data_IF_079524347446
#
_entry.id   IF_079524347446
#
_cell.length_a   1.000
_cell.length_b   1.000
_cell.length_c   1.000
_cell.angle_alpha   90.00
_cell.angle_beta   90.00
_cell.angle_gamma   90.00
#
_symmetry.space_group_name_H-M   'P 1'
#
loop_
_entity.id
_entity.type
_entity.pdbx_description
1 polymer ?
#
# COMPACT_ATOMS: atom_id res chain seq x y z
N UNK A 1 -2.69 24.45 -5.49
CA UNK A 1 -2.16 25.05 -3.89
C UNK A 1 -1.74 23.60 -3.77
N UNK A 2 -0.87 24.20 -2.33
CA UNK A 2 0.07 22.97 -1.73
C UNK A 2 -0.95 22.28 -0.52
N UNK A 3 -1.11 21.17 -0.25
CA UNK A 3 -1.89 20.15 0.31
C UNK A 3 -1.38 19.06 1.15
N UNK A 4 0.01 19.16 1.16
CA UNK A 4 0.99 18.39 1.48
C UNK A 4 0.52 17.56 3.01
N UNK A 5 0.38 18.70 4.01
CA UNK A 5 0.66 18.52 5.38
C UNK A 5 -1.70 18.19 5.67
N UNK A 6 -2.09 19.02 4.94
CA UNK A 6 -3.80 18.83 4.82
C UNK A 6 -3.72 17.36 4.62
N UNK A 7 -3.63 16.59 3.46
CA UNK A 7 -4.24 15.15 3.06
C UNK A 7 -3.29 14.54 4.39
N UNK A 8 -2.32 14.76 5.11
CA UNK A 8 -1.97 13.71 6.40
C UNK A 8 -2.91 13.94 7.38
N UNK A 9 -3.76 14.68 7.85
CA UNK A 9 -4.56 15.22 9.07
C UNK A 9 -5.40 13.93 9.27
N UNK A 10 -5.98 13.86 10.55
CA UNK A 10 -6.56 12.82 11.00
C UNK A 10 -7.74 12.85 10.34
N UNK A 11 -8.29 13.76 10.19
CA UNK A 11 -10.02 14.19 9.44
C UNK A 11 -9.48 13.36 8.13
N UNK A 12 -8.52 13.43 7.27
CA UNK A 12 -8.85 12.71 6.18
C UNK A 12 -8.45 11.77 6.39
N UNK A 13 -7.50 11.20 7.40
CA UNK A 13 -7.10 9.48 7.46
C UNK A 13 -8.96 8.99 7.55
N UNK A 14 -9.67 9.79 8.62
CA UNK A 14 -10.31 9.21 9.19
C UNK A 14 -11.84 8.40 7.99
N UNK A 15 -11.69 9.38 6.93
CA UNK A 15 -12.41 9.30 5.47
C UNK A 15 -12.60 8.63 4.82
N UNK A 16 -10.98 8.48 4.27
CA UNK A 16 -10.40 7.94 3.20
C UNK A 16 -10.77 6.46 2.90
N UNK A 17 -11.07 5.54 3.69
CA UNK A 17 -11.70 4.47 3.57
C UNK A 17 -13.36 4.55 2.98
N UNK A 18 -14.00 4.99 3.43
CA UNK A 18 -15.71 5.77 2.71
C UNK A 18 -15.40 6.20 1.35
N UNK A 19 -14.72 7.00 1.67
CA UNK A 19 -14.38 7.42 -0.01
C UNK A 19 -14.22 6.88 -0.83
N UNK A 20 -13.16 6.45 -0.58
CA UNK A 20 -12.49 5.21 -1.47
C UNK A 20 -13.19 3.96 -1.94
N UNK A 21 -14.20 4.02 -0.87
CA UNK A 21 -15.58 2.74 -1.42
C UNK A 21 -16.39 3.11 -2.10
N UNK A 22 -16.48 4.00 -3.26
CA UNK A 22 -17.19 4.86 -3.99
C UNK A 22 -17.28 4.39 -5.29
N UNK A 23 -17.89 3.87 -5.77
CA UNK A 23 -17.82 3.17 -6.88
C UNK A 23 -17.04 4.11 -8.10
N UNK A 24 -18.12 5.54 -8.14
CA UNK A 24 -17.30 6.46 -8.88
C UNK A 24 -16.12 7.07 -9.10
N UNK A 25 -16.00 7.24 -7.63
CA UNK A 25 -14.71 7.63 -7.28
C UNK A 25 -13.39 6.53 -7.93
N UNK A 26 -13.99 5.47 -7.79
CA UNK A 26 -12.59 4.57 -8.11
C UNK A 26 -12.43 4.55 -9.20
N UNK A 27 -13.32 4.41 -10.12
CA UNK A 27 -13.56 4.14 -11.50
C UNK A 27 -12.80 5.35 -12.31
N UNK A 28 -12.96 6.71 -11.68
CA UNK A 28 -12.00 7.90 -12.20
C UNK A 28 -10.80 7.67 -11.55
N UNK A 29 -10.24 7.59 -10.79
CA UNK A 29 -8.87 7.58 -9.82
C UNK A 29 -8.56 6.25 -10.11
N UNK A 30 -8.81 4.94 -10.99
CA UNK A 30 -8.02 3.92 -11.44
C UNK A 30 -7.84 4.11 -12.51
N UNK A 31 -8.80 4.64 -13.69
CA UNK A 31 -8.36 5.40 -15.12
C UNK A 31 -7.24 5.89 -14.90
N UNK A 32 -7.14 7.17 -14.05
CA UNK A 32 -5.52 8.11 -14.33
C UNK A 32 -4.38 7.16 -13.31
N UNK A 33 -4.37 6.37 -12.87
CA UNK A 33 -3.73 5.51 -12.48
C UNK A 33 -3.26 4.72 -13.42
N UNK A 34 -4.10 3.70 -14.38
CA UNK A 34 -3.79 3.16 -15.46
C UNK A 34 -3.15 4.09 -16.46
N UNK A 35 -3.24 5.34 -16.64
CA UNK A 35 -3.00 6.20 -17.76
C UNK A 35 -1.02 6.24 -17.33
N UNK A 36 -0.91 6.74 -15.88
CA UNK A 36 0.42 6.87 -15.46
C UNK A 36 1.33 6.13 -15.85
N UNK A 37 0.66 4.38 -15.82
CA UNK A 37 1.67 3.15 -15.93
C UNK A 37 1.89 2.97 -17.38
N UNK A 38 0.86 3.21 -18.38
CA UNK A 38 1.03 2.79 -19.43
C UNK A 38 2.35 2.61 -20.35
N UNK A 39 3.42 3.36 -19.52
CA UNK A 39 4.60 3.84 -20.38
C UNK A 39 5.39 2.95 -19.61
N UNK A 40 5.12 1.95 -18.51
CA UNK A 40 5.93 0.94 -17.77
C UNK A 40 7.23 1.70 -17.06
N UNK A 41 7.72 1.36 -16.76
CA UNK A 41 8.93 2.36 -15.39
C UNK A 41 8.43 2.81 -14.16
N UNK A 42 7.80 2.52 -13.80
CA UNK A 42 7.10 3.04 -12.30
C UNK A 42 7.20 1.96 -11.03
N UNK A 43 7.31 2.49 -9.78
CA UNK A 43 6.70 1.76 -8.46
C UNK A 43 5.07 2.36 -8.50
N UNK A 44 4.51 1.43 -8.26
CA UNK A 44 3.29 2.20 -7.55
C UNK A 44 2.27 1.59 -6.25
N UNK A 45 2.51 2.21 -5.24
CA UNK A 45 2.03 1.75 -3.99
C UNK A 45 0.77 2.02 -3.57
N UNK A 46 -0.30 0.82 -3.08
CA UNK A 46 -2.09 1.12 -2.97
C UNK A 46 -2.34 -0.37 -2.15
N UNK A 47 -3.77 -0.18 -2.54
CA UNK A 47 -4.45 -1.35 -1.55
C UNK A 47 -4.90 -2.49 -2.67
N UNK A 48 -5.13 -2.26 -4.03
CA UNK A 48 -5.66 -2.90 -5.23
C UNK A 48 -4.91 -3.61 -6.26
N UNK A 49 -3.45 -2.56 -6.91
CA UNK A 49 -2.75 -2.05 -7.29
C UNK A 49 -2.39 -3.21 -8.15
N UNK A 50 -1.78 -5.07 -7.90
CA UNK A 50 -1.94 -5.69 -8.45
C UNK A 50 -3.04 -6.99 -8.64
N UNK A 51 -4.08 -6.62 -7.98
CA UNK A 51 -5.83 -7.34 -8.11
C UNK A 51 -6.29 -6.65 -8.83
N UNK A 52 -6.30 -5.41 -9.29
CA UNK A 52 -7.19 -4.97 -9.95
C UNK A 52 -6.88 -3.19 -10.83
N UNK A 53 -5.78 -2.57 -10.26
CA UNK A 53 -4.92 -1.59 -11.38
C UNK A 53 -4.31 -1.82 -12.91
N UNK A 54 -3.52 -2.83 -11.98
CA UNK A 54 -2.51 -3.21 -12.98
C UNK A 54 -2.38 -4.88 -12.90
N UNK A 55 -3.44 -5.84 -12.78
CA UNK A 55 -3.51 -7.11 -12.69
C UNK A 55 -2.38 -8.18 -13.47
N UNK A 56 -2.14 -7.30 -14.88
CA UNK A 56 -0.82 -7.78 -15.31
C UNK A 56 0.18 -7.59 -14.99
N UNK A 57 1.14 -6.68 -14.26
CA UNK A 57 2.12 -5.97 -13.59
C UNK A 57 2.91 -6.73 -13.55
N UNK A 58 4.14 -6.89 -13.75
CA UNK A 58 5.24 -7.71 -14.10
C UNK A 58 6.21 -8.19 -12.55
N UNK A 59 5.61 -7.47 -11.58
CA UNK A 59 6.55 -8.01 -10.25
C UNK A 59 5.65 -6.92 -9.39
N UNK A 60 4.64 -7.70 -8.54
CA UNK A 60 3.72 -7.88 -7.83
C UNK A 60 4.24 -7.47 -6.34
N UNK A 61 4.56 -7.20 -5.38
CA UNK A 61 4.94 -7.58 -3.90
C UNK A 61 3.19 -6.74 -2.72
N UNK A 62 3.82 -7.54 -1.83
CA UNK A 62 2.53 -8.00 -0.76
C UNK A 62 3.17 -7.82 0.22
N UNK A 63 3.10 -6.35 0.86
CA UNK A 63 3.65 -5.99 2.08
C UNK A 63 2.63 -6.14 3.42
N UNK A 64 3.03 -7.05 4.44
CA UNK A 64 2.78 -7.84 5.86
C UNK A 64 2.97 -7.14 7.05
N UNK A 65 2.77 -7.09 8.07
CA UNK A 65 3.18 -6.19 9.32
C UNK A 65 2.23 -6.59 11.02
N UNK A 66 2.45 -7.48 11.45
CA UNK A 66 1.30 -7.37 12.63
C UNK A 66 0.78 -5.55 13.20
N UNK A 67 -0.43 -6.08 13.53
CA UNK A 67 -0.96 -4.73 13.77
C UNK A 67 -0.29 -3.93 14.95
N UNK A 68 0.73 -4.37 15.26
CA UNK A 68 1.15 -4.14 17.09
C UNK A 68 2.49 -3.36 16.11
N UNK A 69 3.23 -3.92 15.34
CA UNK A 69 4.12 -3.32 14.52
C UNK A 69 3.92 -1.94 13.39
N UNK A 70 2.88 -2.05 13.13
CA UNK A 70 2.41 -1.04 12.76
C UNK A 70 1.91 0.05 13.15
N UNK A 71 1.17 -0.05 14.87
CA UNK A 71 0.96 0.82 15.54
C UNK A 71 2.43 1.33 15.51
N UNK A 72 3.42 0.65 16.33
CA UNK A 72 4.71 1.06 16.59
C UNK A 72 5.18 2.51 15.51
N UNK A 73 5.49 1.58 14.53
CA UNK A 73 5.96 2.64 13.28
C UNK A 73 5.17 3.68 13.31
N UNK A 74 4.11 3.63 13.49
CA UNK A 74 2.79 4.83 13.54
C UNK A 74 3.12 6.03 14.83
N UNK A 75 3.33 5.53 15.71
CA UNK A 75 3.53 6.13 16.95
C UNK A 75 4.74 7.36 16.96
N UNK A 76 6.46 5.95 15.98
CA UNK A 76 7.24 6.94 16.03
C UNK A 76 6.78 7.79 14.85
N UNK A 77 6.37 7.71 13.88
CA UNK A 77 6.23 8.27 12.53
C UNK A 77 5.23 10.14 12.99
N UNK A 78 4.51 9.41 13.89
CA UNK A 78 3.64 10.54 14.55
C UNK A 78 4.37 11.79 15.25
N UNK A 79 5.32 11.30 16.19
CA UNK A 79 6.37 12.10 16.91
C UNK A 79 7.36 12.54 16.08
N UNK A 80 7.75 12.28 15.20
CA UNK A 80 8.51 12.78 14.31
C UNK A 80 8.38 13.67 13.62
N UNK A 81 7.09 13.64 12.70
CA UNK A 81 5.98 14.86 12.82
C UNK A 81 5.86 15.78 14.04
N UNK A 82 6.56 16.16 14.67
CA UNK A 82 5.57 16.75 16.10
C UNK A 82 3.88 17.04 16.63
N UNK A 83 3.56 15.56 15.82
CA UNK A 83 2.18 15.66 16.12
C UNK A 83 2.04 14.94 18.07
N UNK A 84 0.61 15.09 18.49
CA UNK A 84 -0.05 14.51 19.46
C UNK A 84 0.53 12.94 19.40
N UNK A 85 1.29 12.83 20.88
CA UNK A 85 1.04 11.56 21.17
C UNK A 85 -0.28 10.56 21.31
N UNK A 86 -0.16 9.28 20.41
CA UNK A 86 -1.34 8.48 20.54
C UNK A 86 -0.99 7.32 21.18
N UNK A 87 -2.06 6.51 21.68
CA UNK A 87 -1.54 5.80 22.85
C UNK A 87 -1.57 4.58 21.73
N UNK A 88 -0.79 3.18 21.93
CA UNK A 88 -0.78 2.06 21.09
C UNK A 88 -1.74 1.39 20.96
N UNK A 89 -2.96 1.22 21.88
CA UNK A 89 -3.86 0.38 21.96
C UNK A 89 -4.95 1.23 21.06
N UNK A 90 -4.58 2.19 20.81
CA UNK A 90 -5.81 3.02 20.36
C UNK A 90 -4.91 3.44 18.33
N UNK A 91 -4.11 3.30 18.67
CA UNK A 91 -3.47 3.41 16.95
C UNK A 91 -4.15 1.96 16.58
N UNK A 92 -3.54 0.54 17.28
CA UNK A 92 -4.20 -0.86 16.92
C UNK A 92 -5.77 -0.75 16.73
N UNK A 93 -6.42 -0.12 17.44
CA UNK A 93 -7.78 -0.13 16.95
C UNK A 93 -8.12 0.37 15.62
N UNK A 94 -7.63 1.54 15.75
CA UNK A 94 -8.16 2.59 14.32
C UNK A 94 -7.02 1.45 13.02
N UNK A 95 -5.68 1.12 13.56
CA UNK A 95 -5.80 0.36 12.04
C UNK A 95 -6.26 -0.95 11.39
N UNK A 96 -6.58 -1.87 12.98
CA UNK A 96 -7.68 -2.96 12.64
C UNK A 96 -8.75 -2.48 12.15
N UNK A 97 -9.71 -1.96 12.21
CA UNK A 97 -10.99 -0.91 11.54
C UNK A 97 -10.38 -0.48 10.10
N UNK A 98 -9.22 0.07 10.01
CA UNK A 98 -9.04 0.71 8.89
C UNK A 98 -8.63 -0.92 8.19
N UNK A 99 -8.21 -1.70 8.26
CA UNK A 99 -7.52 -3.01 7.43
C UNK A 99 -9.00 -4.01 7.47
N UNK A 100 -9.80 -4.26 8.17
CA UNK A 100 -11.39 -4.66 8.17
C UNK A 100 -11.98 -3.65 6.99
N UNK A 101 -12.18 -2.44 6.96
CA UNK A 101 -13.17 -1.77 5.85
C UNK A 101 -12.58 -2.08 4.59
N UNK A 102 -10.85 -1.85 4.60
CA UNK A 102 -10.41 -2.24 3.31
C UNK A 102 -10.11 -3.43 2.83
N UNK A 103 -10.30 -4.22 3.67
CA UNK A 103 -10.26 -5.81 3.03
C UNK A 103 -11.69 -5.91 2.32
N UNK A 104 -12.97 -5.47 3.42
CA UNK A 104 -14.14 -5.84 3.08
C UNK A 104 -15.09 -5.36 1.98
N UNK A 105 -14.59 -4.42 1.61
CA UNK A 105 -15.31 -3.51 0.77
C UNK A 105 -15.82 -4.33 -0.54
N UNK A 106 -16.47 -4.09 -0.86
CA UNK A 106 -17.29 -4.83 -2.01
C UNK A 106 -16.58 -4.45 -3.61
N UNK A 107 -15.94 -3.55 -3.58
CA UNK A 107 -15.15 -3.10 -4.48
C UNK A 107 -13.78 -2.87 -4.59
N UNK A 108 -12.95 -4.29 -5.59
CA UNK A 108 -11.54 -3.86 -5.32
C UNK A 108 -10.96 -4.14 -3.44
N UNK A 109 -11.45 -5.34 -2.92
CA UNK A 109 -11.18 -5.05 -1.92
C UNK A 109 -9.12 -5.38 -1.74
N UNK A 110 -8.80 -4.80 -0.56
CA UNK A 110 -7.25 -4.75 -0.07
C UNK A 110 -7.30 -6.64 -0.03
N UNK A 111 -6.32 -7.29 -0.87
CA UNK A 111 -5.82 -8.66 -0.89
C UNK A 111 -4.91 -8.83 -1.68
N UNK A 112 -4.36 -9.28 -1.71
CA UNK A 112 -2.80 -10.15 -2.58
C UNK A 112 -3.10 -10.80 -3.48
N UNK A 113 -2.64 -10.59 -4.64
CA UNK A 113 -3.10 -11.49 -5.90
C UNK A 113 -2.18 -12.27 -5.45
N UNK A 114 -2.63 -13.89 -6.41
CA UNK A 114 -2.22 -15.05 -6.45
C UNK A 114 -0.76 -15.08 -6.70
N UNK A 115 -0.40 -14.51 -7.81
CA UNK A 115 1.27 -13.85 -8.38
C UNK A 115 2.00 -13.04 -7.50
N UNK A 116 1.48 -12.15 -6.24
CA UNK A 116 1.70 -11.50 -5.86
C UNK A 116 2.95 -12.43 -4.51
N UNK A 117 3.96 -11.51 -4.83
CA UNK A 117 5.09 -12.50 -3.33
C UNK A 117 5.26 -11.42 -2.46
N UNK A 118 4.47 -12.14 -0.80
CA UNK A 118 4.56 -11.95 0.18
C UNK A 118 5.72 -11.63 0.79
N UNK A 119 5.94 -10.44 1.60
CA UNK A 119 6.74 -10.05 2.65
C UNK A 119 6.43 -9.77 3.93
N UNK A 120 6.64 -10.40 4.80
CA UNK A 120 5.86 -9.85 6.05
C UNK A 120 7.61 -9.18 6.46
N UNK A 121 6.99 -8.22 7.35
CA UNK A 121 8.29 -6.88 7.68
C UNK A 121 8.25 -6.89 8.89
N UNK A 122 7.79 -7.38 10.14
CA UNK A 122 7.72 -7.32 11.21
C UNK A 122 9.77 -7.80 11.51
N UNK A 123 10.26 -6.89 12.36
CA UNK A 123 11.67 -7.03 12.75
C UNK A 123 12.52 -6.62 12.03
N UNK A 124 12.11 -6.16 10.43
CA UNK A 124 12.76 -6.06 9.50
C UNK A 124 12.78 -4.56 9.04
N UNK A 125 14.09 -3.94 9.05
CA UNK A 125 14.37 -2.27 9.03
C UNK A 125 14.20 -1.91 7.36
N UNK A 126 14.18 -0.66 6.87
CA UNK A 126 13.68 -0.51 5.61
C UNK A 126 14.46 -0.65 4.91
N UNK A 127 16.18 -0.80 5.36
CA UNK A 127 16.97 -0.96 4.32
C UNK A 127 17.01 -2.86 3.85
N UNK A 128 16.74 -3.76 4.71
CA UNK A 128 16.37 -5.12 4.37
C UNK A 128 15.19 -5.27 3.45
N UNK A 129 14.10 -4.58 3.77
CA UNK A 129 13.08 -4.39 3.14
C UNK A 129 12.97 -4.25 1.65
N UNK A 130 13.76 -3.34 1.64
CA UNK A 130 14.39 -2.34 -0.31
C UNK A 130 15.11 -3.61 -0.61
N UNK A 131 16.12 -3.99 0.37
CA UNK A 131 17.08 -5.23 -0.57
C UNK A 131 16.38 -6.16 -1.23
N UNK A 132 15.26 -6.60 -0.25
CA UNK A 132 14.60 -8.02 -1.00
C UNK A 132 13.82 -7.66 -1.95
N UNK A 133 12.96 -6.64 -2.27
CA UNK A 133 12.18 -6.10 -2.90
C UNK A 133 13.30 -5.54 -4.52
N UNK A 134 14.25 -5.18 -4.14
CA UNK A 134 14.92 -5.10 -5.39
C UNK A 134 15.45 -6.23 -5.93
N UNK A 135 16.00 -7.24 -5.20
CA UNK A 135 16.05 -8.93 -5.20
C UNK A 135 15.49 -9.51 -6.31
N UNK A 136 14.34 -9.55 -5.29
CA UNK A 136 12.75 -10.11 -6.32
C UNK A 136 12.68 -9.82 -7.91
N UNK A 137 12.71 -8.15 -7.84
CA UNK A 137 12.58 -7.35 -9.03
C UNK A 137 13.84 -8.01 -10.23
N UNK A 138 14.97 -7.93 -9.70
CA UNK A 138 16.26 -8.35 -10.42
C UNK A 138 15.78 -10.08 -10.76
N UNK A 139 15.33 -10.97 -9.82
CA UNK A 139 15.65 -12.04 -10.51
C UNK A 139 14.02 -12.43 -11.32
N UNK A 140 12.86 -11.64 -11.36
CA UNK A 140 11.87 -11.45 -11.84
C UNK A 140 12.08 -10.81 -13.53
N UNK A 141 13.21 -9.92 -13.60
CA UNK A 141 13.42 -10.03 -14.89
C UNK A 141 14.19 -10.28 -15.63
N UNK A 142 15.07 -11.43 -14.83
CA UNK A 142 15.78 -11.97 -15.46
C UNK A 142 15.25 -13.04 -16.25
N UNK A 143 14.31 -13.66 -15.68
CA UNK A 143 13.42 -14.73 -16.03
C UNK A 143 12.68 -13.99 -16.97
N UNK A 144 11.78 -12.88 -16.87
CA UNK A 144 11.34 -12.19 -18.41
C UNK A 144 12.40 -12.10 -19.23
N UNK A 145 13.25 -11.91 -19.25
CA UNK A 145 14.49 -11.67 -20.34
C UNK A 145 14.86 -12.92 -21.13
N UNK A 146 14.63 -14.09 -20.39
CA UNK A 146 15.28 -15.38 -21.16
C UNK A 146 13.30 -16.02 -21.58
N UNK A 147 12.33 -15.48 -21.12
CA UNK A 147 11.35 -15.91 -21.85
C UNK A 147 11.05 -15.37 -23.43
N UNK A 148 12.09 -14.34 -23.63
CA UNK A 148 11.82 -13.41 -24.73
C UNK A 148 12.95 -13.66 -26.10
N UNK A 149 13.56 -14.58 -25.47
CA UNK A 149 14.63 -15.43 -26.40
C UNK A 149 14.20 -16.82 -27.26
#
# INVERSE_FOLDING_TARGET
HEVTQAIRSQEVTAKVSTIAAQATVRKELVKQQQAYGRKGGIVMDGRDIGTHVFPDAEVKIFLTASVEERARRRQQDLQAQGQPQIDLPELERTIRERDHLDSTREISPLRKAEDAIEIQTDDLTIDEVTAKIIHLYQQKLAILADDRL
#
